data_IF_981727034920
#
_entry.id   IF_981727034920
#
_cell.length_a   1.000
_cell.length_b   1.000
_cell.length_c   1.000
_cell.angle_alpha   90.00
_cell.angle_beta   90.00
_cell.angle_gamma   90.00
#
_symmetry.space_group_name_H-M   'P 1'
#
loop_
_entity.id
_entity.type
_entity.pdbx_description
1 polymer ?
#
# COMPACT_ATOMS: atom_id res chain seq x y z
N UNK A 1 14.37 23.20 -2.79
CA UNK A 1 13.45 22.49 -3.35
C UNK A 1 13.43 21.44 -2.37
N UNK A 2 12.40 20.17 -2.23
CA UNK A 2 11.94 19.20 -1.27
C UNK A 2 12.63 18.23 -2.26
N UNK A 3 13.17 17.25 -0.80
CA UNK A 3 13.62 16.06 -1.52
C UNK A 3 13.23 15.09 -0.86
N UNK A 4 12.77 14.19 -1.13
CA UNK A 4 12.56 12.63 -0.89
C UNK A 4 13.37 11.48 -1.22
N UNK A 5 14.37 10.76 -0.71
CA UNK A 5 15.04 9.89 -0.35
C UNK A 5 14.74 8.24 -0.17
N UNK A 6 15.24 7.35 -1.38
CA UNK A 6 15.04 5.90 -1.14
C UNK A 6 15.90 5.29 -0.69
N UNK A 7 16.13 4.53 0.52
CA UNK A 7 17.47 4.08 0.90
C UNK A 7 16.93 2.61 1.30
N UNK A 8 17.65 1.61 0.22
CA UNK A 8 17.73 -0.01 0.33
C UNK A 8 18.81 -0.19 0.82
N UNK A 9 19.03 -0.80 2.07
CA UNK A 9 19.53 -2.04 2.78
C UNK A 9 19.82 -3.28 1.71
N UNK A 10 21.03 -3.53 0.92
CA UNK A 10 21.25 -4.94 0.35
C UNK A 10 22.16 -5.43 1.39
N UNK A 11 22.50 -5.51 2.36
CA UNK A 11 23.09 -6.00 3.62
C UNK A 11 21.94 -6.89 4.52
N UNK A 12 20.83 -6.25 4.27
CA UNK A 12 19.40 -7.44 4.93
C UNK A 12 19.64 -8.23 4.48
N UNK A 13 19.40 -9.67 4.86
CA UNK A 13 18.73 -10.41 4.04
C UNK A 13 17.13 -10.10 3.96
N UNK A 14 16.80 -9.50 4.56
CA UNK A 14 15.08 -9.09 3.99
C UNK A 14 15.41 -7.71 3.03
N UNK A 15 15.86 -7.00 2.42
CA UNK A 15 15.98 -6.00 1.74
C UNK A 15 15.24 -4.80 2.35
N UNK A 16 15.96 -4.26 3.41
CA UNK A 16 14.69 -3.08 4.00
C UNK A 16 14.92 -2.54 2.89
N UNK A 17 13.72 -2.00 2.96
CA UNK A 17 13.89 -0.08 2.27
C UNK A 17 13.17 1.09 3.25
N UNK A 18 14.13 1.76 2.94
CA UNK A 18 13.20 3.06 3.61
C UNK A 18 13.46 4.45 3.16
N UNK A 19 12.75 5.72 3.48
CA UNK A 19 12.86 6.86 3.14
C UNK A 19 13.29 7.90 4.29
N UNK A 20 14.34 8.66 3.38
CA UNK A 20 14.77 9.80 3.57
C UNK A 20 14.37 11.11 3.18
N UNK A 21 13.69 11.99 4.51
CA UNK A 21 13.43 13.46 3.99
C UNK A 21 12.50 14.33 5.63
N UNK A 22 12.91 15.52 4.93
CA UNK A 22 13.15 16.23 5.77
C UNK A 22 11.80 16.83 5.95
N UNK A 23 10.70 16.83 7.21
CA UNK A 23 9.93 16.74 7.70
C UNK A 23 9.34 18.16 7.38
N UNK A 24 10.30 19.13 8.23
CA UNK A 24 9.97 20.63 8.01
C UNK A 24 9.65 21.07 6.52
N UNK A 25 10.02 20.49 5.42
CA UNK A 25 10.14 20.63 4.38
C UNK A 25 8.62 20.19 3.60
N UNK A 26 7.55 19.56 4.09
CA UNK A 26 6.35 18.98 3.83
C UNK A 26 5.18 19.67 5.19
N UNK A 27 3.99 20.04 4.65
CA UNK A 27 2.94 20.10 5.40
C UNK A 27 2.74 19.16 6.43
N UNK A 28 2.59 17.86 5.65
CA UNK A 28 1.46 16.53 6.48
C UNK A 28 2.37 15.53 5.50
N UNK A 29 1.75 14.29 6.03
CA UNK A 29 2.26 12.61 5.48
C UNK A 29 1.31 12.84 4.05
N UNK A 30 0.51 13.33 4.29
CA UNK A 30 -0.18 13.28 2.68
C UNK A 30 0.14 13.92 2.01
N UNK A 31 1.39 14.94 2.20
CA UNK A 31 1.82 15.25 0.74
C UNK A 31 3.18 15.14 0.72
N UNK A 32 3.60 14.03 1.50
CA UNK A 32 5.07 12.81 1.25
C UNK A 32 4.32 11.93 0.43
N UNK A 33 3.51 11.16 1.09
CA UNK A 33 2.75 10.34 0.21
C UNK A 33 1.91 10.60 -1.32
N UNK A 34 2.00 11.31 -1.83
CA UNK A 34 1.36 12.29 -2.62
C UNK A 34 2.89 12.17 -3.92
N UNK A 35 3.94 12.51 -3.58
CA UNK A 35 4.96 12.94 -4.01
C UNK A 35 5.65 11.29 -4.41
N UNK A 36 5.30 10.53 -3.64
CA UNK A 36 5.82 9.11 -3.38
C UNK A 36 5.13 8.31 -4.68
N UNK A 37 3.64 8.46 -5.00
CA UNK A 37 2.83 8.33 -5.67
C UNK A 37 3.28 8.78 -7.35
N UNK A 38 3.42 9.99 -7.02
CA UNK A 38 3.81 10.60 -8.41
C UNK A 38 5.25 9.71 -9.21
N UNK A 39 5.79 9.82 -7.96
CA UNK A 39 7.09 9.57 -8.33
C UNK A 39 6.30 8.30 -9.23
N UNK A 40 5.69 7.14 -8.48
CA UNK A 40 5.64 5.83 -9.24
C UNK A 40 4.80 5.75 -10.34
N UNK A 41 4.15 6.79 -10.90
CA UNK A 41 3.35 6.85 -11.80
C UNK A 41 3.97 7.41 -12.80
N UNK A 42 4.75 8.19 -12.68
CA UNK A 42 5.75 9.20 -13.65
C UNK A 42 6.52 8.34 -14.13
N UNK A 43 7.60 7.24 -13.02
CA UNK A 43 8.47 6.01 -13.17
C UNK A 43 7.77 5.10 -14.45
N UNK A 44 6.55 5.01 -14.11
CA UNK A 44 5.45 3.77 -15.32
C UNK A 44 5.59 4.27 -16.24
N UNK A 45 4.96 5.89 -16.27
CA UNK A 45 5.01 6.69 -17.40
C UNK A 45 5.78 6.43 -18.51
N UNK A 46 7.11 6.72 -17.63
CA UNK A 46 8.72 6.82 -18.82
C UNK A 46 9.51 5.99 -18.92
N UNK A 47 9.13 4.79 -18.18
CA UNK A 47 10.02 3.31 -18.24
C UNK A 47 9.09 2.25 -18.91
N UNK A 48 8.00 2.77 -19.07
CA UNK A 48 7.07 1.10 -18.94
C UNK A 48 6.29 1.43 -20.55
N UNK A 49 6.70 0.52 -21.09
CA UNK A 49 5.94 0.13 -22.60
C UNK A 49 4.20 0.28 -22.65
N UNK A 50 3.80 0.93 -23.31
CA UNK A 50 1.79 1.69 -22.85
C UNK A 50 1.35 0.26 -22.63
N UNK A 51 1.54 -1.03 -23.40
CA UNK A 51 0.98 -1.95 -23.23
C UNK A 51 0.93 -2.60 -21.97
N UNK A 52 2.31 -2.76 -21.15
CA UNK A 52 1.79 -3.03 -19.78
C UNK A 52 2.20 -2.14 -18.90
N UNK A 53 1.50 -0.48 -18.90
CA UNK A 53 1.39 -0.25 -17.94
C UNK A 53 0.52 -0.41 -16.75
N UNK A 54 -0.91 -0.84 -17.46
CA UNK A 54 -2.04 -1.55 -16.96
C UNK A 54 -1.78 -2.18 -15.90
N UNK A 55 -0.71 -3.19 -16.89
CA UNK A 55 -0.59 -4.16 -15.80
C UNK A 55 0.24 -4.58 -14.64
N UNK A 56 1.58 -3.48 -14.87
CA UNK A 56 2.15 -2.55 -13.82
C UNK A 56 1.49 -2.00 -12.64
N UNK A 57 0.61 -1.03 -12.87
CA UNK A 57 -0.31 -0.08 -12.15
C UNK A 57 -0.95 -1.54 -11.42
N UNK A 58 -1.25 -2.46 -11.89
CA UNK A 58 -2.08 -3.42 -10.89
C UNK A 58 -1.77 -4.46 -9.92
N UNK A 59 -0.25 -4.41 -10.52
CA UNK A 59 0.87 -5.33 -9.34
C UNK A 59 0.73 -4.43 -8.00
N UNK A 60 1.02 -2.86 -9.02
CA UNK A 60 0.68 -1.66 -7.06
C UNK A 60 -0.44 -1.70 -6.98
N UNK A 61 -1.28 -1.47 -7.01
CA UNK A 61 -2.66 -1.64 -6.39
C UNK A 61 -2.59 -3.57 -5.89
N UNK A 62 -2.38 -4.13 -6.28
CA UNK A 62 -2.59 -5.52 -5.49
C UNK A 62 -1.51 -5.38 -4.36
N UNK A 63 -0.45 -5.25 -4.62
CA UNK A 63 0.77 -4.90 -3.34
C UNK A 63 -0.22 -3.71 -2.43
N UNK A 64 -0.67 -2.83 -2.45
CA UNK A 64 -1.09 -1.80 -1.72
C UNK A 64 -1.94 -2.82 -1.01
N UNK A 65 -3.19 -3.50 -1.68
CA UNK A 65 -4.27 -4.42 -1.02
C UNK A 65 -3.66 -5.15 0.10
N UNK A 66 -2.65 -5.96 -0.01
CA UNK A 66 -2.47 -7.15 0.48
C UNK A 66 -1.84 -6.53 1.78
N UNK A 67 -0.99 -5.15 1.65
CA UNK A 67 -0.69 -4.61 3.09
C UNK A 67 -1.88 -4.18 3.51
N UNK A 68 -2.86 -3.67 3.21
CA UNK A 68 -4.31 -3.02 3.86
C UNK A 68 -5.13 -4.83 4.30
N UNK A 69 -4.69 -6.09 4.58
CA UNK A 69 -4.97 -6.71 4.84
C UNK A 69 -4.66 -7.06 5.59
N UNK A 70 -3.22 -7.09 5.83
CA UNK A 70 -2.26 -7.28 6.90
C UNK A 70 -2.59 -6.71 8.18
N UNK A 71 -3.10 -5.42 7.73
CA UNK A 71 -3.19 -4.15 8.96
C UNK A 71 -4.82 -4.19 9.57
N UNK A 72 -5.45 -4.88 8.87
CA UNK A 72 -6.75 -4.74 9.32
C UNK A 72 -6.61 -6.20 9.97
N UNK A 73 -6.05 -7.18 9.88
CA UNK A 73 -5.72 -8.36 11.26
C UNK A 73 -5.22 -7.87 11.95
N UNK A 74 -4.48 -6.85 12.17
CA UNK A 74 -3.46 -6.62 13.66
C UNK A 74 -4.35 -6.66 14.30
N UNK A 75 -3.67 -6.84 16.04
CA UNK A 75 -5.31 -6.75 16.60
C UNK A 75 -5.10 -4.97 17.29
N UNK A 76 -4.22 -4.57 16.71
CA UNK A 76 -4.73 -3.02 17.31
C UNK A 76 -6.13 -2.87 16.48
N UNK A 77 -6.48 -3.32 15.28
CA UNK A 77 -7.85 -2.70 14.69
C UNK A 77 -8.95 -4.01 14.65
N UNK A 78 -8.52 -5.16 15.42
CA UNK A 78 -9.50 -5.75 16.10
C UNK A 78 -10.67 -5.40 17.10
N UNK A 79 -9.75 -4.32 17.81
CA UNK A 79 -10.29 -3.54 19.59
C UNK A 79 -11.07 -2.51 18.78
N UNK A 80 -10.69 -1.76 17.80
CA UNK A 80 -11.01 -0.37 17.49
C UNK A 80 -12.08 -0.63 17.76
N UNK A 81 -12.49 1.00 18.72
CA UNK A 81 -13.54 1.37 18.89
C UNK A 81 -14.95 1.90 17.67
N UNK A 82 -15.67 1.13 17.89
CA UNK A 82 -16.92 1.58 16.81
C UNK A 82 -16.99 3.48 16.70
N UNK A 83 -16.45 4.52 17.02
CA UNK A 83 -16.71 5.43 17.57
C UNK A 83 -15.28 6.31 16.81
N UNK A 84 -14.36 4.90 16.45
CA UNK A 84 -13.30 5.68 15.74
C UNK A 84 -13.80 5.64 14.26
N UNK A 85 -13.30 6.92 13.80
CA UNK A 85 -13.41 7.53 12.19
C UNK A 85 -13.50 6.66 11.10
N UNK A 86 -12.03 5.27 11.34
CA UNK A 86 -12.04 4.48 10.50
C UNK A 86 -12.56 3.02 10.61
N UNK A 87 -13.59 3.21 11.89
CA UNK A 87 -14.10 1.88 11.83
C UNK A 87 -15.00 1.12 11.02
N UNK A 88 -15.83 2.03 10.28
CA UNK A 88 -16.60 1.65 9.08
C UNK A 88 -15.84 1.19 7.94
N UNK A 89 -15.21 1.91 7.65
CA UNK A 89 -13.81 1.52 6.48
C UNK A 89 -13.12 0.22 6.63
N UNK A 90 -13.36 -0.25 7.41
CA UNK A 90 -11.97 -0.95 8.42
C UNK A 90 -13.15 -2.36 8.30
N UNK A 91 -13.91 -2.19 8.63
CA UNK A 91 -15.49 -3.18 8.49
C UNK A 91 -15.81 -3.76 7.35
N UNK A 92 -15.76 -2.46 6.29
CA UNK A 92 -16.62 -3.01 4.54
C UNK A 92 -14.81 -3.77 4.33
N UNK A 93 -13.81 -3.39 4.35
CA UNK A 93 -12.70 -4.38 4.02
C UNK A 93 -12.25 -5.38 4.45
N UNK A 94 -12.60 -5.65 5.73
CA UNK A 94 -12.84 -6.81 6.59
C UNK A 94 -13.92 -8.35 5.71
N UNK A 95 -14.87 -7.39 5.42
CA UNK A 95 -16.12 -7.77 4.52
C UNK A 95 -15.99 -8.49 3.55
N UNK A 96 -15.18 -7.55 2.92
CA UNK A 96 -14.51 -8.28 1.65
C UNK A 96 -13.27 -9.04 1.75
N UNK A 97 -12.71 -9.13 2.32
CA UNK A 97 -11.36 -10.02 2.76
C UNK A 97 -11.99 -11.24 3.20
N UNK A 98 -13.23 -11.49 3.78
CA UNK A 98 -13.80 -12.67 4.12
C UNK A 98 -14.52 -13.20 2.72
N UNK A 99 -14.94 -12.27 1.99
CA UNK A 99 -15.97 -12.94 0.16
C UNK A 99 -14.55 -13.37 -0.26
N UNK A 100 -13.50 -12.61 -0.35
CA UNK A 100 -12.58 -13.12 -1.55
C UNK A 100 -11.90 -14.44 -0.62
N UNK A 101 -11.55 -14.75 0.06
CA UNK A 101 -11.09 -15.91 0.92
C UNK A 101 -12.07 -16.86 0.25
N UNK A 102 -13.27 -16.39 1.32
CA UNK A 102 -13.87 -17.87 0.67
C UNK A 102 -13.85 -17.98 -1.26
N UNK A 103 -14.42 -17.19 -1.86
CA UNK A 103 -13.81 -17.23 -3.30
C UNK A 103 -12.43 -18.50 -3.80
N UNK A 104 -11.89 -17.74 -3.34
CA UNK A 104 -10.53 -18.76 -3.31
C UNK A 104 -10.73 -19.70 -3.28
N UNK A 105 -11.14 -20.34 -1.74
CA UNK A 105 -11.37 -21.30 -1.35
C UNK A 105 -11.85 -22.54 -2.09
N UNK A 106 -13.68 -21.40 -2.33
CA UNK A 106 -14.16 -22.59 -3.45
C UNK A 106 -12.96 -22.91 -4.59
N UNK A 107 -12.32 -22.07 -5.47
CA UNK A 107 -12.11 -22.16 -6.50
C UNK A 107 -10.53 -23.08 -6.56
N UNK A 108 -10.16 -23.22 -5.08
CA UNK A 108 -9.52 -24.35 -4.99
C UNK A 108 -9.31 -25.67 -4.76
N UNK A 109 -11.21 -25.83 -4.11
CA UNK A 109 -11.38 -27.10 -3.92
C UNK A 109 -11.81 -27.91 -5.35
N UNK A 110 -11.85 -26.82 -6.53
CA UNK A 110 -12.47 -27.67 -8.00
C UNK A 110 -11.19 -27.95 -8.06
#
# INVERSE_FOLDING_TARGET
MKRIEILIDEANPDKKIGISYNKDSFENNEEVLAVLLGATIGFVKENVPNINKVLYLQVCIGTMQTYQKQIIFDERYKNMDSKDPFYDIIQILKSKEKTNEWKTTSLKSN
#
